data_IF_571693550302
#
_entry.id   IF_571693550302
#
_cell.length_a   1.000
_cell.length_b   1.000
_cell.length_c   1.000
_cell.angle_alpha   90.00
_cell.angle_beta   90.00
_cell.angle_gamma   90.00
#
_symmetry.space_group_name_H-M   'P 1'
#
loop_
_entity.id
_entity.type
_entity.pdbx_description
1 polymer ?
#
# COMPACT_ATOMS: atom_id res chain seq x y z
N UNK A 1 17.16 21.08 -8.80
CA UNK A 1 18.38 20.73 -7.90
C UNK A 1 18.25 19.29 -8.41
N UNK A 2 19.97 18.82 -8.50
CA UNK A 2 20.48 18.07 -9.28
C UNK A 2 19.84 16.31 -8.68
N UNK A 3 19.66 15.38 -9.49
CA UNK A 3 19.13 14.15 -9.04
C UNK A 3 20.13 13.32 -7.93
N UNK A 4 19.87 13.35 -6.80
CA UNK A 4 20.88 12.71 -5.83
C UNK A 4 21.14 11.04 -6.72
N UNK A 5 22.21 11.25 -7.29
CA UNK A 5 22.73 9.74 -7.79
C UNK A 5 23.16 8.59 -6.71
N UNK A 6 21.98 7.62 -6.82
CA UNK A 6 21.96 6.84 -5.74
C UNK A 6 23.26 5.82 -5.98
N UNK A 7 23.90 5.77 -5.03
CA UNK A 7 24.91 4.96 -5.29
C UNK A 7 24.54 3.23 -5.52
N UNK A 8 25.39 2.72 -6.83
CA UNK A 8 25.31 1.68 -6.86
C UNK A 8 25.63 0.64 -5.91
N UNK A 9 24.59 0.09 -6.56
CA UNK A 9 24.33 -1.41 -5.76
C UNK A 9 25.63 -2.12 -6.09
N UNK A 10 26.54 -2.92 -4.98
CA UNK A 10 27.88 -3.47 -4.89
C UNK A 10 27.74 -4.86 -4.89
N UNK A 11 28.37 -5.93 -5.38
CA UNK A 11 28.27 -7.02 -5.21
C UNK A 11 28.34 -7.56 -3.43
N UNK A 12 28.88 -6.82 -2.91
CA UNK A 12 29.25 -6.98 -1.18
C UNK A 12 28.08 -6.57 -0.88
N UNK A 13 26.74 -5.79 -1.42
CA UNK A 13 26.32 -5.45 -0.48
C UNK A 13 24.54 -6.92 -0.58
N UNK A 14 24.80 -7.62 -1.61
CA UNK A 14 24.40 -8.82 -1.83
C UNK A 14 24.81 -9.84 -0.73
N UNK A 15 26.63 -10.32 -0.86
CA UNK A 15 26.38 -10.95 0.46
C UNK A 15 26.00 -11.24 1.39
N UNK A 16 25.50 -12.60 1.94
CA UNK A 16 25.14 -13.26 2.86
C UNK A 16 23.67 -12.30 3.48
N UNK A 17 23.00 -12.44 2.87
CA UNK A 17 21.42 -11.58 3.77
C UNK A 17 21.99 -10.24 3.70
N UNK A 18 22.77 -9.45 3.40
CA UNK A 18 23.01 -7.74 3.85
C UNK A 18 21.88 -6.98 3.46
N UNK A 19 20.74 -7.34 2.94
CA UNK A 19 19.40 -6.79 2.61
C UNK A 19 18.87 -6.92 4.09
N UNK A 20 18.97 -7.96 4.78
CA UNK A 20 18.32 -8.04 6.32
C UNK A 20 19.27 -7.51 6.94
N UNK A 21 20.32 -6.86 6.99
CA UNK A 21 21.18 -5.73 7.66
C UNK A 21 20.56 -4.55 7.81
N UNK A 22 20.23 -4.33 6.44
CA UNK A 22 19.16 -2.45 6.37
C UNK A 22 18.06 -2.68 7.30
N UNK A 23 17.51 -3.68 7.57
CA UNK A 23 16.51 -3.81 8.93
C UNK A 23 16.17 -3.90 10.11
N UNK A 24 18.04 -4.61 10.24
CA UNK A 24 18.26 -4.84 11.79
C UNK A 24 18.12 -3.95 12.46
N UNK A 25 18.82 -2.96 12.23
CA UNK A 25 19.10 -1.47 13.14
C UNK A 25 17.19 -0.85 13.56
N UNK A 26 16.38 -1.30 12.50
CA UNK A 26 14.82 -0.83 12.44
C UNK A 26 14.07 -2.09 13.16
N UNK A 27 14.65 -3.09 13.65
CA UNK A 27 14.01 -4.02 14.00
C UNK A 27 14.66 -4.35 15.59
N UNK A 28 16.37 -3.57 15.85
CA UNK A 28 16.57 -3.97 17.02
C UNK A 28 16.36 -3.49 18.33
N UNK A 29 15.24 -2.33 17.92
CA UNK A 29 14.17 -2.00 19.21
C UNK A 29 13.31 -2.99 19.59
N UNK A 30 12.83 -3.51 18.63
CA UNK A 30 11.83 -4.46 19.07
C UNK A 30 12.43 -6.05 19.82
N UNK A 31 13.70 -5.87 19.90
CA UNK A 31 14.29 -6.88 20.70
C UNK A 31 13.62 -6.90 22.36
N UNK A 32 14.31 -5.37 22.70
CA UNK A 32 14.04 -5.12 24.14
C UNK A 32 12.64 -4.08 24.41
N UNK A 33 11.77 -3.88 23.72
CA UNK A 33 10.49 -3.76 23.47
C UNK A 33 9.56 -4.68 23.72
N UNK A 34 9.29 -4.93 25.09
CA UNK A 34 8.78 -5.98 25.87
C UNK A 34 7.32 -6.06 25.48
N UNK A 35 6.82 -6.83 25.65
CA UNK A 35 5.27 -7.21 24.70
C UNK A 35 4.91 -6.85 26.47
N UNK A 36 3.77 -5.88 26.60
CA UNK A 36 3.28 -6.11 27.66
C UNK A 36 2.31 -7.32 28.42
N UNK A 37 2.23 -7.89 26.84
CA UNK A 37 1.18 -9.05 27.15
C UNK A 37 2.09 -10.49 27.81
N UNK A 38 3.63 -10.63 27.23
CA UNK A 38 4.31 -11.18 28.01
C UNK A 38 4.49 -11.18 29.65
N UNK A 39 3.37 -11.70 30.66
CA UNK A 39 3.72 -11.34 32.05
C UNK A 39 4.37 -12.76 32.31
N UNK A 40 4.67 -13.57 31.46
CA UNK A 40 5.85 -14.33 32.10
C UNK A 40 6.93 -14.13 32.42
N UNK A 41 7.66 -13.51 31.28
CA UNK A 41 9.14 -12.98 31.40
C UNK A 41 10.41 -14.37 31.16
N UNK A 42 9.94 -15.51 30.26
CA UNK A 42 10.71 -16.27 30.59
C UNK A 42 10.61 -16.50 28.68
N UNK A 43 10.72 -15.57 27.78
CA UNK A 43 10.58 -15.76 26.03
C UNK A 43 11.42 -16.51 25.32
N UNK A 44 11.58 -17.32 24.77
CA UNK A 44 13.20 -17.62 24.24
C UNK A 44 13.00 -17.12 22.48
N UNK A 45 11.65 -16.40 22.05
CA UNK A 45 11.84 -15.56 20.65
C UNK A 45 10.99 -14.50 21.09
N UNK A 46 11.81 -13.44 20.70
CA UNK A 46 11.49 -12.26 20.61
C UNK A 46 11.37 -11.08 19.56
N UNK A 47 10.91 -10.28 19.35
CA UNK A 47 9.81 -9.84 18.31
C UNK A 47 10.72 -9.91 17.11
N UNK A 48 11.91 -9.11 17.01
CA UNK A 48 12.94 -8.91 15.82
C UNK A 48 12.90 -10.37 15.42
N UNK A 49 13.83 -11.10 16.14
CA UNK A 49 13.73 -13.05 16.11
C UNK A 49 12.47 -13.19 15.01
N UNK A 50 10.74 -13.17 15.23
CA UNK A 50 10.21 -13.50 14.81
C UNK A 50 9.93 -12.86 13.36
N UNK A 51 10.41 -11.64 13.89
CA UNK A 51 10.01 -10.42 12.21
C UNK A 51 11.18 -11.15 11.63
N UNK A 52 12.15 -11.20 11.30
CA UNK A 52 13.10 -11.83 10.66
C UNK A 52 12.63 -13.47 9.85
N UNK A 53 12.21 -13.92 10.45
CA UNK A 53 11.77 -15.18 10.61
C UNK A 53 10.73 -15.51 9.27
N UNK A 54 9.39 -14.23 9.71
CA UNK A 54 8.16 -14.13 8.64
C UNK A 54 8.94 -13.71 7.81
N UNK A 55 9.84 -12.74 7.23
CA UNK A 55 10.18 -12.11 6.31
C UNK A 55 10.75 -13.14 5.51
N UNK A 56 11.50 -13.72 6.27
CA UNK A 56 12.59 -15.04 4.83
C UNK A 56 11.47 -15.39 4.21
N UNK A 57 9.83 -16.23 5.07
CA UNK A 57 9.38 -16.57 3.80
C UNK A 57 8.07 -15.95 2.61
N UNK A 58 8.94 -14.33 2.63
CA UNK A 58 8.53 -13.91 1.18
C UNK A 58 9.52 -13.78 0.37
N UNK A 59 11.10 -14.13 0.34
CA UNK A 59 12.20 -14.14 -0.51
C UNK A 59 12.19 -15.93 -1.06
N UNK A 60 11.56 -17.09 0.56
CA UNK A 60 12.12 -18.27 0.61
C UNK A 60 10.70 -18.86 -0.74
N UNK A 61 10.40 -19.79 -1.41
CA UNK A 61 9.54 -20.47 -1.77
C UNK A 61 9.05 -21.65 -0.95
N UNK A 62 10.47 -22.08 -0.36
CA UNK A 62 9.97 -23.05 0.70
C UNK A 62 9.29 -23.24 1.70
N UNK A 63 9.41 -21.56 2.46
CA UNK A 63 9.10 -21.90 3.37
C UNK A 63 7.94 -20.89 3.87
N UNK A 64 6.51 -21.75 3.28
CA UNK A 64 4.94 -22.08 3.35
C UNK A 64 4.39 -22.04 4.28
N UNK A 65 5.02 -22.74 5.39
CA UNK A 65 4.24 -22.88 6.84
C UNK A 65 4.98 -22.56 7.61
N UNK A 66 4.55 -22.73 9.40
CA UNK A 66 5.13 -22.72 10.63
C UNK A 66 6.07 -23.73 10.35
N UNK A 67 5.81 -25.37 10.35
CA UNK A 67 6.72 -26.36 10.12
C UNK A 67 7.86 -26.09 9.44
N UNK A 68 7.89 -25.28 8.19
CA UNK A 68 9.04 -25.00 7.27
C UNK A 68 10.17 -23.87 7.89
N UNK A 69 8.81 -22.95 8.82
CA UNK A 69 10.23 -21.93 9.24
C UNK A 69 10.53 -22.64 10.59
N UNK A 70 10.28 -23.45 11.56
CA UNK A 70 10.66 -24.39 12.19
C UNK A 70 11.50 -24.87 12.04
N UNK A 71 11.89 -25.84 10.80
CA UNK A 71 12.84 -26.56 10.58
C UNK A 71 13.89 -25.61 10.01
N UNK A 72 13.01 -24.43 9.15
CA UNK A 72 14.90 -23.85 8.57
C UNK A 72 15.51 -22.82 9.85
N UNK A 73 15.07 -22.77 11.39
CA UNK A 73 15.35 -22.02 12.33
C UNK A 73 16.49 -23.16 13.09
N UNK A 74 16.33 -24.91 12.47
CA UNK A 74 17.53 -25.45 13.04
C UNK A 74 19.05 -25.12 12.24
N UNK A 75 19.00 -24.52 11.75
CA UNK A 75 19.83 -24.09 10.42
C UNK A 75 20.94 -23.34 11.09
N UNK A 76 22.44 -23.37 11.07
CA UNK A 76 23.02 -22.75 11.61
C UNK A 76 23.07 -20.98 10.85
N UNK A 77 23.21 -20.82 9.65
CA UNK A 77 22.72 -19.91 8.97
C UNK A 77 21.76 -19.24 9.37
N UNK A 78 20.56 -19.48 9.87
CA UNK A 78 19.62 -18.83 9.94
C UNK A 78 19.39 -18.38 11.54
N UNK A 79 19.93 -19.05 12.73
CA UNK A 79 20.38 -18.63 13.57
C UNK A 79 21.40 -17.25 13.87
N UNK A 80 22.63 -17.65 12.72
CA UNK A 80 23.16 -16.87 12.62
C UNK A 80 22.41 -15.33 12.65
N UNK A 81 21.30 -15.30 11.64
CA UNK A 81 21.09 -14.15 11.05
C UNK A 81 20.18 -13.37 12.06
N UNK A 82 19.60 -14.56 12.47
CA UNK A 82 17.97 -13.97 13.55
C UNK A 82 18.64 -13.67 14.73
N UNK A 83 19.78 -13.99 15.21
CA UNK A 83 20.77 -13.61 16.49
C UNK A 83 20.43 -14.67 17.52
N UNK A 84 19.61 -16.24 17.52
CA UNK A 84 18.38 -16.85 18.05
C UNK A 84 18.93 -18.02 18.19
N UNK A 85 18.13 -18.79 18.63
CA UNK A 85 18.25 -20.59 18.72
C UNK A 85 16.86 -21.07 18.01
N UNK A 86 16.80 -22.31 17.88
CA UNK A 86 15.76 -23.22 16.98
C UNK A 86 14.52 -23.06 18.20
N UNK A 87 13.58 -22.30 17.15
CA UNK A 87 12.21 -22.27 17.92
C UNK A 87 11.41 -23.08 17.26
N UNK A 88 10.22 -23.46 18.27
CA UNK A 88 9.55 -24.09 18.40
C UNK A 88 8.34 -23.71 17.50
N UNK A 89 7.10 -24.47 17.10
CA UNK A 89 5.95 -24.39 17.15
C UNK A 89 4.83 -23.74 17.60
N UNK A 90 5.30 -24.00 18.45
CA UNK A 90 4.15 -23.43 19.81
C UNK A 90 4.78 -22.01 20.05
N UNK A 91 5.93 -21.79 20.24
CA UNK A 91 6.19 -20.41 20.15
C UNK A 91 5.90 -19.09 18.87
N UNK A 92 6.19 -20.44 17.49
CA UNK A 92 5.46 -19.19 16.60
C UNK A 92 4.24 -19.13 16.60
N UNK A 93 3.50 -19.82 16.59
CA UNK A 93 1.96 -19.50 16.87
C UNK A 93 1.81 -18.36 18.09
N UNK A 94 2.37 -19.05 19.47
CA UNK A 94 1.91 -17.67 20.45
C UNK A 94 2.56 -16.45 20.36
N UNK A 95 3.90 -16.26 19.76
CA UNK A 95 4.23 -14.75 18.87
C UNK A 95 3.38 -14.27 18.48
N UNK A 96 2.57 -14.76 17.06
CA UNK A 96 1.69 -14.30 16.47
C UNK A 96 0.27 -13.81 17.53
N UNK A 97 0.61 -13.77 18.59
CA UNK A 97 -1.23 -13.25 19.74
C UNK A 97 -0.34 -12.43 20.66
N UNK A 98 0.85 -12.02 20.57
CA UNK A 98 1.94 -11.69 22.15
C UNK A 98 1.99 -10.26 21.83
N UNK A 99 2.59 -10.65 20.12
CA UNK A 99 3.66 -9.48 19.51
C UNK A 99 2.94 -8.22 19.19
N UNK A 100 2.71 -6.51 19.65
CA UNK A 100 1.86 -5.51 18.98
C UNK A 100 2.09 -5.23 17.74
N UNK A 101 1.27 -5.84 16.65
CA UNK A 101 1.74 -4.99 15.10
C UNK A 101 2.10 -3.47 15.07
N UNK A 102 1.75 -2.68 16.20
CA UNK A 102 2.00 -1.25 15.65
C UNK A 102 3.39 -0.95 15.84
N UNK A 103 4.30 -1.52 16.42
CA UNK A 103 5.31 -1.46 16.48
C UNK A 103 6.22 -1.68 14.99
N UNK A 104 5.66 -2.56 14.02
CA UNK A 104 5.91 -2.71 13.00
C UNK A 104 5.11 -1.79 11.70
N UNK A 105 4.46 -1.52 12.31
CA UNK A 105 3.53 -0.14 11.79
C UNK A 105 4.74 1.14 11.55
N UNK A 106 5.25 1.66 12.93
CA UNK A 106 5.59 2.58 12.86
C UNK A 106 7.03 2.36 12.31
N UNK A 107 7.27 1.71 11.82
CA UNK A 107 8.79 1.95 10.24
C UNK A 107 8.39 1.46 9.41
N UNK A 108 7.14 1.33 8.82
CA UNK A 108 6.46 1.67 7.24
C UNK A 108 6.41 3.09 7.00
N UNK A 109 6.09 3.85 7.61
CA UNK A 109 6.43 5.48 7.21
C UNK A 109 7.89 5.74 7.41
N UNK A 110 8.92 6.11 7.71
CA UNK A 110 10.46 6.33 7.82
C UNK A 110 10.78 5.17 6.52
N UNK A 111 10.21 4.14 6.27
CA UNK A 111 11.21 3.74 5.13
C UNK A 111 10.10 4.09 3.88
N UNK A 112 8.92 4.59 3.88
CA UNK A 112 8.30 5.07 2.36
C UNK A 112 8.92 6.49 2.35
N UNK A 113 9.30 7.30 3.33
CA UNK A 113 10.16 8.49 2.99
C UNK A 113 11.39 8.44 2.60
N UNK A 114 12.08 7.26 2.32
CA UNK A 114 13.56 7.24 1.78
C UNK A 114 12.62 6.85 0.10
N UNK A 115 12.17 6.48 -0.04
CA UNK A 115 11.94 6.28 -1.53
C UNK A 115 11.81 7.70 -2.64
N UNK A 116 12.61 7.95 -3.29
CA UNK A 116 12.53 8.73 -4.88
C UNK A 116 10.81 8.47 -5.03
N UNK A 117 10.33 9.74 -5.91
CA UNK A 117 9.49 9.50 -6.84
C UNK A 117 10.31 8.43 -8.29
N UNK A 118 9.54 7.95 -8.85
CA UNK A 118 9.53 7.46 -10.10
C UNK A 118 9.31 8.16 -11.07
N UNK A 119 8.32 8.97 -11.17
CA UNK A 119 7.82 10.45 -12.40
C UNK A 119 8.69 11.25 -11.86
N UNK A 120 8.94 12.06 -12.92
CA UNK A 120 9.65 13.55 -12.88
C UNK A 120 8.71 14.96 -13.83
N UNK A 121 9.11 15.57 -13.59
CA UNK A 121 8.65 17.32 -14.52
C UNK A 121 7.16 17.52 -13.49
N UNK A 122 6.66 18.40 -14.48
CA UNK A 122 5.55 19.55 -14.33
C UNK A 122 4.37 18.78 -13.38
N UNK A 123 3.77 17.16 -13.82
CA UNK A 123 3.12 16.46 -13.42
C UNK A 123 3.26 16.03 -12.07
N UNK A 124 4.65 15.62 -12.09
CA UNK A 124 4.88 15.25 -10.84
C UNK A 124 4.67 16.29 -9.67
N UNK A 125 5.52 17.33 -10.13
CA UNK A 125 5.20 18.67 -8.97
C UNK A 125 3.95 19.03 -8.59
N UNK A 126 2.86 18.80 -9.96
CA UNK A 126 1.93 19.36 -9.12
C UNK A 126 0.94 18.36 -8.44
N UNK A 127 1.34 17.01 -8.72
CA UNK A 127 0.50 15.61 -7.63
C UNK A 127 0.93 15.05 -7.11
N UNK A 128 2.24 16.39 -6.05
CA UNK A 128 3.21 15.62 -5.49
C UNK A 128 2.29 15.30 -4.14
N UNK A 129 2.54 14.09 -3.41
CA UNK A 129 2.10 13.66 -2.19
C UNK A 129 1.01 13.11 -2.60
N UNK A 130 0.70 12.81 -3.82
CA UNK A 130 -0.88 12.00 -4.51
C UNK A 130 -1.00 10.46 -3.67
N UNK A 131 -1.30 10.61 -3.00
CA UNK A 131 -1.75 9.31 -2.17
C UNK A 131 -3.09 8.48 -2.58
N UNK A 132 -3.25 7.24 -3.32
CA UNK A 132 -4.29 6.53 -3.38
C UNK A 132 -4.61 5.99 -2.16
N UNK A 133 -5.94 5.51 -1.96
CA UNK A 133 -6.27 4.98 -0.74
C UNK A 133 -7.50 3.80 -1.47
N UNK A 134 -7.21 2.57 -0.86
CA UNK A 134 -8.09 1.83 -1.06
C UNK A 134 -7.73 0.37 -0.43
N UNK A 135 -9.24 -0.36 -0.30
CA UNK A 135 -8.86 -1.80 0.47
C UNK A 135 -8.22 -2.98 -0.04
N UNK A 136 -8.03 -3.99 0.33
CA UNK A 136 -8.19 -5.13 -0.51
C UNK A 136 -8.40 -6.49 0.71
N UNK A 137 -8.96 -7.54 0.14
CA UNK A 137 -9.82 -8.60 0.63
C UNK A 137 -8.64 -9.71 0.92
N UNK A 138 -8.21 -10.07 1.85
CA UNK A 138 -7.09 -11.57 2.09
C UNK A 138 -8.29 -12.62 2.63
N UNK A 139 -8.45 -13.28 2.30
CA UNK A 139 -8.88 -14.80 2.41
C UNK A 139 -8.97 -15.22 3.84
N UNK A 140 -9.72 -15.17 4.86
CA UNK A 140 -9.33 -15.96 6.47
C UNK A 140 -9.28 -16.57 5.83
N UNK A 141 -8.82 -18.11 7.20
CA UNK A 141 -8.72 -19.36 7.34
C UNK A 141 -9.69 -19.29 8.44
N UNK A 142 -10.29 -20.95 8.04
CA UNK A 142 -11.86 -21.45 8.84
C UNK A 142 -11.73 -20.85 10.37
N UNK A 143 -11.04 -20.62 10.79
CA UNK A 143 -10.54 -20.20 12.78
C UNK A 143 -10.10 -18.93 12.89
N UNK A 144 -10.51 -18.01 12.16
CA UNK A 144 -10.30 -16.65 12.39
C UNK A 144 -11.93 -16.18 12.47
N UNK A 145 -12.30 -16.64 13.73
CA UNK A 145 -13.10 -15.79 13.84
C UNK A 145 -13.78 -14.27 14.07
N UNK A 146 -12.83 -13.61 13.99
CA UNK A 146 -12.98 -11.69 14.49
C UNK A 146 -13.30 -11.94 12.84
N UNK A 147 -12.78 -11.92 11.81
CA UNK A 147 -12.60 -12.20 10.31
C UNK A 147 -13.80 -11.84 9.77
N UNK A 148 -15.32 -11.00 10.07
CA UNK A 148 -16.68 -11.03 9.78
C UNK A 148 -16.16 -10.25 8.19
N UNK A 149 -17.83 -11.25 7.31
CA UNK A 149 -17.50 -10.46 6.36
C UNK A 149 -18.74 -10.26 5.88
N UNK A 150 -19.54 -11.34 4.95
CA UNK A 150 -21.00 -11.35 4.47
C UNK A 150 -21.46 -11.82 5.09
N UNK A 151 -21.41 -12.95 6.05
CA UNK A 151 -21.95 -14.24 6.51
C UNK A 151 -21.18 -15.35 7.74
N UNK A 152 -21.63 -15.69 8.60
CA UNK A 152 -20.89 -16.39 9.24
C UNK A 152 -19.92 -17.69 8.11
N UNK A 153 -20.10 -17.87 6.86
CA UNK A 153 -19.68 -18.71 6.56
C UNK A 153 -18.54 -17.94 5.54
N UNK A 154 -18.64 -16.87 5.47
CA UNK A 154 -17.66 -16.18 4.51
C UNK A 154 -16.90 -15.08 5.07
N UNK A 155 -15.62 -15.46 5.31
CA UNK A 155 -14.89 -14.82 6.42
C UNK A 155 -13.51 -14.39 5.50
N UNK A 156 -13.29 -12.97 5.49
CA UNK A 156 -12.38 -12.69 5.53
C UNK A 156 -11.38 -11.37 6.04
N UNK A 157 -10.18 -10.66 5.98
CA UNK A 157 -9.75 -10.16 6.67
C UNK A 157 -9.26 -8.84 6.06
N UNK A 158 -9.38 -7.75 5.94
CA UNK A 158 -9.19 -6.33 4.79
C UNK A 158 -8.17 -5.76 5.35
N UNK A 159 -7.31 -5.30 4.16
CA UNK A 159 -5.99 -4.02 4.01
C UNK A 159 -6.46 -2.66 3.68
N UNK A 160 -6.54 -2.26 4.36
CA UNK A 160 -6.57 -0.37 4.05
C UNK A 160 -5.31 -0.23 3.83
N UNK A 161 -5.04 0.35 2.54
CA UNK A 161 -3.60 1.16 1.75
C UNK A 161 -3.98 2.33 1.83
N UNK A 162 -2.52 3.39 2.11
CA UNK A 162 -2.41 4.54 1.34
C UNK A 162 -1.08 3.88 0.61
N UNK A 163 -1.26 4.79 -0.63
CA UNK A 163 -0.26 4.35 -1.53
C UNK A 163 0.11 5.63 -2.02
N UNK A 164 1.77 6.05 -1.45
CA UNK A 164 1.71 7.24 -2.89
C UNK A 164 2.59 6.58 -4.41
N UNK A 165 1.39 6.98 -5.04
CA UNK A 165 1.56 7.03 -6.36
C UNK A 165 2.78 7.68 -7.21
N UNK A 166 3.29 8.77 -6.80
CA UNK A 166 4.87 8.58 -7.89
C UNK A 166 6.07 8.26 -7.27
N UNK A 167 5.77 7.93 -5.88
CA UNK A 167 7.21 6.74 -5.05
C UNK A 167 6.42 5.54 -5.44
N UNK A 168 5.43 5.30 -5.66
CA UNK A 168 4.81 4.12 -6.06
C UNK A 168 5.51 2.83 -4.81
N UNK A 169 5.17 3.82 -3.39
CA UNK A 169 5.14 2.71 -2.30
C UNK A 169 4.18 3.02 -1.43
N UNK A 170 3.52 2.24 -0.55
CA UNK A 170 2.67 1.80 0.91
C UNK A 170 3.59 2.92 1.85
N UNK A 171 2.28 3.84 1.95
CA UNK A 171 3.10 4.64 3.01
C UNK A 171 2.06 4.51 4.87
N UNK A 172 0.64 4.26 4.54
CA UNK A 172 0.24 3.65 5.61
C UNK A 172 -0.88 2.69 5.48
N UNK A 173 -0.48 1.48 6.29
CA UNK A 173 -1.57 0.33 6.07
C UNK A 173 -2.57 0.10 7.32
N UNK A 174 -3.39 -0.42 7.19
CA UNK A 174 -3.97 -0.71 8.36
C UNK A 174 -5.18 -2.21 8.21
N UNK A 175 -5.14 -2.99 9.47
CA UNK A 175 -5.54 -4.50 8.78
C UNK A 175 -7.50 -5.09 9.93
N UNK A 176 -8.55 -4.74 9.24
CA UNK A 176 -9.71 -4.82 9.81
C UNK A 176 -10.51 -6.00 9.73
N UNK A 177 -11.74 -6.53 10.55
CA UNK A 177 -12.54 -7.36 9.29
C UNK A 177 -12.94 -6.79 8.44
N UNK A 178 -13.77 -7.86 6.92
CA UNK A 178 -14.06 -7.25 5.70
C UNK A 178 -15.08 -6.53 5.87
N UNK A 179 -15.80 -6.75 7.43
CA UNK A 179 -16.99 -5.67 6.51
C UNK A 179 -16.85 -4.55 7.75
N UNK A 180 -15.87 -4.06 7.93
CA UNK A 180 -15.27 -2.44 8.56
C UNK A 180 -15.66 -1.75 6.98
N UNK A 181 -16.36 -0.35 7.31
CA UNK A 181 -16.31 0.46 6.17
C UNK A 181 -15.24 1.13 5.94
N UNK A 182 -15.03 1.08 4.43
CA UNK A 182 -13.57 1.39 4.13
C UNK A 182 -13.47 3.07 4.59
N UNK A 183 -14.54 3.86 4.51
CA UNK A 183 -14.86 5.32 4.78
C UNK A 183 -14.26 5.93 5.99
N UNK A 184 -14.65 5.07 6.85
CA UNK A 184 -14.31 5.20 8.64
C UNK A 184 -12.97 5.23 8.78
N UNK A 185 -12.10 3.62 7.93
CA UNK A 185 -10.72 3.62 7.74
C UNK A 185 -10.04 4.86 7.20
N UNK A 186 -10.24 5.58 6.27
CA UNK A 186 -10.28 6.98 5.49
C UNK A 186 -10.00 7.61 6.38
N UNK A 187 -11.26 8.28 7.29
CA UNK A 187 -11.59 9.64 7.74
C UNK A 187 -10.51 9.05 9.37
N UNK A 188 -9.83 7.98 9.51
CA UNK A 188 -9.36 7.86 10.92
C UNK A 188 -7.73 7.99 10.56
N UNK A 189 -7.31 7.88 9.38
CA UNK A 189 -6.14 8.13 9.06
C UNK A 189 -5.89 9.36 7.95
N UNK A 190 -6.36 10.89 8.28
CA UNK A 190 -6.27 11.61 7.35
C UNK A 190 -4.99 12.40 7.90
N UNK A 191 -4.26 13.62 7.57
CA UNK A 191 -3.46 13.76 7.62
C UNK A 191 -3.29 15.16 7.14
N UNK A 192 -3.60 16.27 7.58
CA UNK A 192 -3.40 17.71 7.21
C UNK A 192 -2.16 17.65 6.11
N UNK A 193 -2.61 18.39 5.16
CA UNK A 193 -1.69 18.38 4.08
C UNK A 193 -1.71 17.29 3.13
N UNK A 194 -2.13 16.52 3.38
CA UNK A 194 -2.78 14.93 2.97
C UNK A 194 -3.51 15.29 1.16
N UNK A 195 -2.90 14.58 -0.20
CA UNK A 195 -3.55 14.50 -1.00
C UNK A 195 -3.76 13.35 -1.50
N UNK A 196 -5.14 13.34 -1.49
CA UNK A 196 -5.79 11.51 -1.87
C UNK A 196 -6.70 11.15 -3.15
N UNK A 197 -6.57 10.18 -3.65
CA UNK A 197 -7.27 9.72 -4.56
C UNK A 197 -7.87 8.65 -4.57
N UNK A 198 -9.47 8.52 -4.53
CA UNK A 198 -10.15 6.97 -3.91
C UNK A 198 -11.18 7.22 -5.26
N UNK A 199 -11.92 5.88 -5.15
CA UNK A 199 -12.58 5.45 -6.35
C UNK A 199 -14.04 6.17 -5.57
N UNK A 200 -15.23 5.27 -6.17
CA UNK A 200 -16.30 5.47 -6.26
C UNK A 200 -17.07 4.89 -5.13
N UNK A 201 -16.64 3.93 -4.34
CA UNK A 201 -16.93 3.41 -2.80
C UNK A 201 -17.10 4.45 -1.71
N UNK A 202 -16.21 5.19 -1.76
CA UNK A 202 -15.44 6.50 -1.15
C UNK A 202 -16.48 7.68 -1.13
N UNK A 203 -17.52 7.49 -2.03
CA UNK A 203 -18.49 8.70 -2.17
C UNK A 203 -19.06 8.66 -1.10
N UNK A 204 -19.19 10.10 -0.34
CA UNK A 204 -19.47 10.52 0.66
C UNK A 204 -19.24 11.75 0.70
N UNK A 205 -20.44 13.13 0.75
CA UNK A 205 -20.41 14.31 0.69
C UNK A 205 -19.58 14.91 2.01
N UNK A 206 -20.51 14.49 3.22
CA UNK A 206 -20.09 14.81 4.37
C UNK A 206 -18.49 14.46 4.41
N UNK A 207 -18.15 13.22 4.40
CA UNK A 207 -16.41 12.81 4.25
C UNK A 207 -15.78 13.79 3.66
N UNK A 208 -15.99 14.52 2.17
CA UNK A 208 -15.87 14.91 1.88
C UNK A 208 -15.21 15.92 1.67
N UNK A 209 -16.44 16.99 2.86
CA UNK A 209 -15.73 18.39 4.04
C UNK A 209 -15.03 17.56 4.78
N UNK A 210 -15.39 16.83 5.74
CA UNK A 210 -14.45 16.69 6.79
C UNK A 210 -12.73 16.33 6.10
N UNK A 211 -12.56 16.14 5.27
CA UNK A 211 -11.41 15.98 4.35
C UNK A 211 -10.72 17.43 4.35
N UNK A 212 -11.73 18.52 3.64
CA UNK A 212 -11.30 19.55 3.74
C UNK A 212 -10.86 20.13 5.09
N UNK A 213 -11.69 19.63 5.97
CA UNK A 213 -11.66 20.85 7.64
C UNK A 213 -10.28 20.02 7.97
N UNK A 214 -9.90 18.92 7.70
CA UNK A 214 -8.55 18.08 8.00
C UNK A 214 -7.79 18.79 7.99
N UNK A 215 -7.99 19.95 6.75
CA UNK A 215 -6.38 20.67 6.08
C UNK A 215 -6.20 19.48 4.76
N UNK A 216 -6.59 19.02 4.25
CA UNK A 216 -6.59 17.78 3.26
C UNK A 216 -6.93 18.37 2.01
N UNK A 217 -6.98 17.23 1.30
CA UNK A 217 -7.24 17.77 -0.57
C UNK A 217 -7.79 15.94 -1.52
N UNK A 218 -8.42 16.11 -1.85
CA UNK A 218 -8.83 14.99 -2.56
C UNK A 218 -8.98 14.89 -4.16
N UNK A 219 -9.05 13.85 -4.61
CA UNK A 219 -9.77 13.48 -6.00
C UNK A 219 -10.60 12.03 -6.08
N UNK A 220 -12.11 12.29 -6.10
CA UNK A 220 -12.65 11.68 -5.82
C UNK A 220 -14.01 11.19 -7.33
N UNK A 221 -13.83 9.60 -7.26
CA UNK A 221 -15.03 9.47 -8.67
C UNK A 221 -16.50 8.98 -8.00
N UNK A 222 -16.96 9.94 -8.61
CA UNK A 222 -18.97 10.05 -7.74
C UNK A 222 -19.46 8.89 -8.86
N UNK A 223 -20.67 9.04 -8.54
CA UNK A 223 -21.66 8.53 -9.68
C UNK A 223 -22.28 9.06 -10.97
N UNK A 224 -22.20 8.47 -11.57
CA UNK A 224 -22.46 8.81 -13.09
C UNK A 224 -23.71 9.74 -13.25
N UNK A 225 -24.86 9.39 -12.25
CA UNK A 225 -26.18 10.20 -12.35
C UNK A 225 -25.90 11.15 -11.42
N UNK A 226 -24.80 11.73 -10.90
CA UNK A 226 -24.69 12.73 -9.89
C UNK A 226 -25.40 14.06 -10.35
N UNK A 227 -26.36 14.21 -9.43
CA UNK A 227 -26.95 15.55 -10.37
C UNK A 227 -26.25 17.14 -9.91
N UNK A 228 -25.59 17.55 -11.25
CA UNK A 228 -24.75 18.88 -11.29
C UNK A 228 -25.54 20.03 -11.28
N UNK A 229 -25.18 20.90 -9.67
CA UNK A 229 -25.93 21.60 -9.85
C UNK A 229 -24.51 23.35 -10.04
N UNK A 230 -24.27 23.69 -10.79
CA UNK A 230 -23.37 24.38 -11.61
C UNK A 230 -23.50 25.59 -11.15
N UNK A 231 -22.65 26.36 -10.15
CA UNK A 231 -22.78 27.13 -9.59
C UNK A 231 -21.88 28.43 -10.57
N UNK A 232 -20.82 27.81 -10.94
CA UNK A 232 -19.95 28.29 -12.34
C UNK A 232 -19.45 27.24 -13.15
N UNK A 233 -19.42 27.67 -14.46
CA UNK A 233 -18.83 26.51 -15.42
C UNK A 233 -17.06 27.55 -15.87
N UNK A 234 -16.48 26.31 -16.03
CA UNK A 234 -15.12 26.13 -16.13
C UNK A 234 -15.15 26.62 -17.75
N UNK A 235 -14.02 26.87 -18.50
CA UNK A 235 -13.77 26.63 -19.78
C UNK A 235 -12.25 25.26 -19.58
N UNK A 236 -12.83 24.66 -20.32
CA UNK A 236 -12.26 23.49 -20.83
C UNK A 236 -10.99 24.10 -22.01
N UNK A 237 -9.99 23.82 -21.04
CA UNK A 237 -8.36 23.87 -21.83
C UNK A 237 -8.45 22.91 -23.06
N UNK A 238 -7.51 23.54 -24.13
CA UNK A 238 -7.07 22.41 -25.09
C UNK A 238 -6.35 21.12 -23.92
N UNK A 239 -5.56 21.41 -23.52
CA UNK A 239 -4.71 20.25 -22.60
C UNK A 239 -5.93 19.28 -21.98
N UNK A 240 -6.64 20.06 -21.48
CA UNK A 240 -8.05 18.98 -20.89
C UNK A 240 -8.78 18.49 -21.96
N UNK A 241 -9.11 19.53 -22.98
CA UNK A 241 -9.87 18.45 -23.86
C UNK A 241 -9.19 17.10 -24.60
N UNK A 242 -7.71 17.61 -24.65
CA UNK A 242 -6.70 16.24 -25.01
C UNK A 242 -6.91 14.96 -24.19
N UNK A 243 -7.15 14.87 -22.53
CA UNK A 243 -7.22 14.17 -21.59
C UNK A 243 -8.66 13.90 -21.43
N UNK A 244 -9.65 14.14 -22.46
CA UNK A 244 -11.10 13.67 -22.42
C UNK A 244 -12.02 14.23 -21.32
N UNK A 245 -11.35 15.64 -21.10
CA UNK A 245 -12.93 16.62 -20.32
C UNK A 245 -13.54 16.85 -21.35
N UNK A 246 -14.71 16.69 -21.21
CA UNK A 246 -15.78 17.56 -21.92
C UNK A 246 -16.54 18.68 -20.95
N UNK A 247 -16.34 18.60 -19.40
CA UNK A 247 -17.16 19.62 -18.94
C UNK A 247 -16.63 19.71 -17.55
N UNK A 248 -16.48 21.14 -16.61
CA UNK A 248 -15.27 21.25 -15.82
C UNK A 248 -16.59 22.28 -14.96
N UNK A 249 -16.66 22.29 -13.87
CA UNK A 249 -17.45 23.47 -13.24
C UNK A 249 -17.49 23.22 -11.40
N UNK A 250 -17.84 24.39 -10.93
CA UNK A 250 -17.73 24.70 -9.21
C UNK A 250 -18.85 24.19 -9.02
N UNK A 251 -19.32 23.29 -7.91
CA UNK A 251 -20.62 23.27 -7.47
C UNK A 251 -20.58 23.39 -5.78
N UNK A 252 -21.60 23.88 -5.23
CA UNK A 252 -22.08 24.48 -3.83
C UNK A 252 -23.66 23.83 -3.23
N UNK A 253 -23.66 22.82 -4.55
CA UNK A 253 -24.86 22.29 -4.11
C UNK A 253 -24.43 21.11 -4.31
N UNK A 254 -25.41 19.93 -3.20
CA UNK A 254 -25.83 18.25 -3.64
C UNK A 254 -26.94 17.69 -3.53
N UNK A 255 -26.74 16.85 -4.09
CA UNK A 255 -28.29 15.86 -3.64
C UNK A 255 -29.14 16.13 -5.33
N UNK A 256 -30.44 15.62 -5.09
CA UNK A 256 -31.42 15.77 -5.92
C UNK A 256 -31.87 17.46 -6.51
N UNK A 257 -32.79 17.60 -7.43
CA UNK A 257 -33.15 18.74 -7.89
C UNK A 257 -34.27 19.38 -6.14
N UNK A 258 -35.29 18.08 -5.84
CA UNK A 258 -36.29 18.44 -4.78
C UNK A 258 -35.48 18.50 -3.37
N UNK A 259 -34.04 18.07 -3.34
CA UNK A 259 -33.64 17.78 -2.38
C UNK A 259 -32.21 18.46 -2.05
N UNK A 260 -31.87 19.26 -2.60
CA UNK A 260 -30.19 20.14 -2.41
C UNK A 260 -29.92 20.59 -1.36
N UNK A 261 -28.81 20.13 -1.03
CA UNK A 261 -28.30 20.45 0.20
C UNK A 261 -26.74 21.18 -0.42
N UNK A 262 -26.76 22.50 0.79
CA UNK A 262 -25.74 23.21 0.80
C UNK A 262 -23.98 22.65 1.45
N UNK A 263 -23.56 23.09 0.65
CA UNK A 263 -21.70 22.07 0.75
C UNK A 263 -21.21 23.16 1.96
N UNK A 264 -20.57 23.09 2.38
CA UNK A 264 -19.88 23.65 3.58
C UNK A 264 -18.63 24.58 2.86
N UNK A 265 -18.11 23.68 1.75
CA UNK A 265 -16.88 24.53 0.94
C UNK A 265 -17.34 24.03 -0.12
N UNK A 266 -16.79 24.98 -1.18
CA UNK A 266 -16.97 24.71 -2.83
C UNK A 266 -16.10 23.25 -3.38
N UNK A 267 -17.32 22.83 -4.43
CA UNK A 267 -16.13 21.89 -4.57
C UNK A 267 -16.24 21.42 -6.24
N UNK A 268 -15.47 20.99 -6.97
CA UNK A 268 -15.55 20.88 -8.36
C UNK A 268 -16.18 19.42 -9.10
N UNK A 269 -16.32 19.63 -10.53
CA UNK A 269 -16.62 18.36 -10.70
C UNK A 269 -16.25 18.48 -12.16
N UNK A 270 -15.33 17.75 -12.66
CA UNK A 270 -14.69 17.19 -13.92
C UNK A 270 -15.30 16.28 -14.58
N UNK A 271 -16.18 16.46 -15.42
CA UNK A 271 -16.53 15.05 -16.32
C UNK A 271 -15.57 14.92 -17.43
N UNK A 272 -15.48 13.44 -18.14
CA UNK A 272 -14.27 12.91 -18.57
C UNK A 272 -15.55 11.80 -19.61
N UNK A 273 -15.39 12.60 -20.72
CA UNK A 273 -15.62 11.10 -21.59
C UNK A 273 -14.18 9.94 -22.19
N UNK A 274 -14.35 8.61 -21.38
CA UNK A 274 -13.50 7.54 -21.29
C UNK A 274 -13.44 7.13 -22.71
N UNK A 275 -13.66 7.59 -23.68
CA UNK A 275 -13.26 6.91 -25.75
C UNK A 275 -14.54 5.93 -25.38
N UNK A 276 -15.26 5.31 -24.04
CA UNK A 276 -15.73 3.96 -24.53
C UNK A 276 -17.27 4.46 -24.69
N UNK A 277 -18.34 3.21 -25.33
CA UNK A 277 -19.27 2.75 -25.38
C UNK A 277 -19.98 2.32 -24.78
N UNK A 278 -21.50 2.67 -24.05
CA UNK A 278 -22.05 1.84 -23.62
C UNK A 278 -23.27 1.15 -24.49
N UNK A 279 -23.70 -0.22 -23.80
CA UNK A 279 -24.46 -0.72 -24.89
C UNK A 279 -25.34 -0.40 -25.76
N UNK A 280 -26.18 0.55 -25.33
CA UNK A 280 -27.14 1.42 -25.91
C UNK A 280 -26.20 2.71 -27.08
N UNK A 281 -25.30 2.70 -26.80
CA UNK A 281 -24.31 3.59 -27.63
C UNK A 281 -24.15 5.43 -26.95
N UNK A 282 -24.32 5.55 -25.80
CA UNK A 282 -24.18 6.56 -25.18
C UNK A 282 -22.60 6.59 -24.42
N UNK A 283 -22.12 7.52 -24.24
CA UNK A 283 -20.53 7.70 -24.14
C UNK A 283 -20.69 7.29 -22.13
N UNK A 284 -19.96 6.33 -21.87
CA UNK A 284 -19.27 6.45 -21.04
C UNK A 284 -18.46 7.40 -20.12
N UNK A 285 -19.16 8.18 -19.29
CA UNK A 285 -18.78 9.35 -18.31
C UNK A 285 -18.16 9.12 -17.12
N UNK A 286 -17.09 9.20 -17.09
CA UNK A 286 -16.52 9.47 -15.44
C UNK A 286 -16.18 10.62 -15.19
N UNK A 287 -17.17 11.02 -13.56
CA UNK A 287 -17.34 11.77 -13.22
C UNK A 287 -16.30 12.10 -11.92
N UNK A 288 -15.12 13.41 -11.55
CA UNK A 288 -14.11 13.23 -10.67
C UNK A 288 -15.37 14.56 -10.01
N UNK A 289 -15.01 14.40 -8.52
CA UNK A 289 -14.93 15.94 -7.64
C UNK A 289 -13.38 15.37 -6.83
N UNK A 290 -13.92 17.23 -6.54
CA UNK A 290 -12.29 17.61 -5.94
C UNK A 290 -12.55 18.44 -5.51
N UNK A 291 -11.58 19.23 -4.14
CA UNK A 291 -11.21 20.66 -3.44
C UNK A 291 -10.48 21.62 -4.03
N UNK A 292 -9.76 20.96 -5.01
CA UNK A 292 -8.73 21.36 -5.89
C UNK A 292 -9.22 22.41 -7.15
N UNK A 293 -9.69 23.73 -6.76
CA UNK A 293 -9.81 24.81 -7.73
C UNK A 293 -8.56 24.99 -8.64
N UNK A 294 -8.02 24.86 -7.77
CA UNK A 294 -6.21 25.77 -8.35
C UNK A 294 -5.50 24.55 -9.30
N UNK A 295 -6.21 23.58 -9.52
CA UNK A 295 -5.33 22.31 -10.68
C UNK A 295 -6.21 22.26 -11.51
N UNK A 296 -5.27 22.23 -12.68
CA UNK A 296 -5.69 21.90 -14.05
C UNK A 296 -6.63 20.71 -14.30
N UNK A 297 -7.66 21.10 -15.10
CA UNK A 297 -8.38 19.62 -15.50
C UNK A 297 -8.07 18.40 -16.12
N UNK A 298 -6.98 18.60 -17.04
CA UNK A 298 -5.93 17.53 -17.63
C UNK A 298 -5.65 17.01 -16.02
N UNK A 299 -4.88 17.15 -14.84
CA UNK A 299 -4.14 16.66 -13.83
C UNK A 299 -5.27 16.65 -13.01
N UNK A 300 -5.93 17.00 -12.73
CA UNK A 300 -7.28 16.18 -12.37
C UNK A 300 -8.00 14.91 -13.00
N UNK A 301 -7.69 14.65 -13.80
CA UNK A 301 -8.21 13.38 -14.83
C UNK A 301 -6.36 12.68 -14.57
N UNK A 302 -5.58 12.84 -14.49
CA UNK A 302 -4.20 12.33 -14.81
C UNK A 302 -4.40 11.69 -13.26
N UNK A 303 -4.49 12.77 -12.28
CA UNK A 303 -4.72 12.33 -10.38
C UNK A 303 -5.34 10.78 -10.59
N UNK A 304 -6.52 10.93 -10.96
CA UNK A 304 -7.60 9.66 -10.89
C UNK A 304 -6.74 8.60 -12.35
N UNK A 305 -6.52 8.54 -12.82
CA UNK A 305 -5.21 7.90 -13.67
C UNK A 305 -4.71 6.86 -12.51
N UNK A 306 -3.50 7.79 -11.99
CA UNK A 306 -3.01 7.28 -11.36
C UNK A 306 -2.82 6.07 -9.81
N UNK A 307 -4.38 6.35 -9.70
CA UNK A 307 -5.21 5.55 -8.65
C UNK A 307 -5.04 4.07 -8.53
N UNK A 308 -4.99 3.84 -10.24
CA UNK A 308 -4.86 2.45 -10.67
C UNK A 308 -3.69 1.96 -10.20
N UNK A 309 -2.85 2.16 -9.82
CA UNK A 309 -1.38 2.04 -9.46
C UNK A 309 -1.78 1.41 -7.91
N UNK A 310 -2.41 1.39 -7.29
CA UNK A 310 -1.86 0.61 -5.55
C UNK A 310 -3.32 -0.41 -6.37
N UNK A 311 -4.04 -1.06 -7.06
CA UNK A 311 -4.55 -2.03 -7.68
C UNK A 311 -3.65 -3.04 -8.28
N UNK A 312 -2.58 -2.29 -8.53
CA UNK A 312 -1.27 -3.20 -9.25
C UNK A 312 -0.05 -3.68 -7.93
N UNK A 313 -0.22 -2.83 -7.15
CA UNK A 313 0.33 -2.99 -5.82
C UNK A 313 -0.30 -4.16 -4.83
N UNK A 314 -2.07 -4.37 -4.64
CA UNK A 314 -2.18 -5.64 -4.29
C UNK A 314 -1.90 -6.51 -5.24
N UNK A 315 -1.73 -6.28 -6.21
CA UNK A 315 -1.74 -7.75 -7.21
C UNK A 315 -0.08 -8.33 -6.88
N UNK A 316 0.69 -7.41 -7.04
CA UNK A 316 1.77 -7.65 -6.23
C UNK A 316 2.26 -8.34 -4.95
N UNK A 317 1.46 -7.82 -3.67
CA UNK A 317 1.60 -8.41 -2.33
C UNK A 317 1.04 -9.65 -2.55
N UNK A 318 -0.30 -9.64 -2.90
CA UNK A 318 -1.08 -10.82 -2.66
C UNK A 318 -0.74 -12.15 -4.16
N UNK A 319 -0.19 -11.74 -4.73
CA UNK A 319 0.49 -12.91 -5.79
C UNK A 319 1.89 -13.09 -5.76
N UNK A 320 2.36 -12.16 -5.53
CA UNK A 320 4.00 -12.16 -6.01
C UNK A 320 4.81 -12.50 -4.82
N UNK A 321 4.65 -11.60 -3.65
CA UNK A 321 5.29 -11.85 -2.56
C UNK A 321 4.06 -12.93 -1.88
N UNK A 322 3.46 -12.99 -2.02
CA UNK A 322 2.48 -14.38 -1.84
C UNK A 322 2.13 -14.14 0.05
N UNK A 323 1.60 -12.88 -0.22
CA UNK A 323 0.57 -12.30 1.94
C UNK A 323 -0.78 -12.86 1.68
N UNK A 324 -1.35 -13.82 0.57
CA UNK A 324 -2.02 -13.79 0.74
C UNK A 324 -2.90 -15.59 1.36
N UNK A 325 -1.37 -16.36 1.86
CA UNK A 325 -1.16 -17.35 2.33
C UNK A 325 -0.53 -17.07 3.79
N UNK A 326 -1.64 -17.09 4.55
CA UNK A 326 -1.39 -16.54 6.29
C UNK A 326 -1.44 -17.85 6.72
N UNK A 327 -0.19 -17.15 7.84
CA UNK A 327 0.19 -18.27 8.65
C UNK A 327 -0.26 -18.17 9.99
N UNK A 328 -1.08 -17.15 10.44
CA UNK A 328 -1.38 -16.81 11.74
C UNK A 328 -3.31 -16.68 11.65
N UNK A 329 -4.28 -16.95 12.47
CA UNK A 329 -5.22 -16.99 12.64
C UNK A 329 -5.97 -15.80 13.82
N UNK A 330 -4.85 -14.83 14.61
CA UNK A 330 -5.15 -14.19 15.60
C UNK A 330 -4.95 -12.90 14.60
N UNK A 331 -5.59 -11.82 14.79
CA UNK A 331 -5.96 -10.19 14.24
C UNK A 331 -4.49 -9.67 14.33
N UNK A 332 -3.65 -9.92 15.20
CA UNK A 332 -2.59 -9.56 15.69
C UNK A 332 -1.52 -10.28 14.75
N UNK A 333 -1.31 -11.25 14.66
CA UNK A 333 -0.76 -12.20 13.98
C UNK A 333 -1.12 -11.85 12.13
N UNK A 334 -2.30 -11.78 12.28
CA UNK A 334 -2.41 -11.72 10.30
C UNK A 334 -1.87 -10.12 9.56
N UNK A 335 -2.44 -9.03 11.05
CA UNK A 335 -1.64 -7.68 10.81
C UNK A 335 -0.01 -7.95 10.91
N UNK A 336 0.61 -8.32 11.57
CA UNK A 336 1.83 -8.73 11.65
C UNK A 336 2.82 -9.36 10.37
N UNK A 337 1.85 -10.25 9.79
CA UNK A 337 2.17 -10.81 8.44
C UNK A 337 2.00 -9.58 7.46
N UNK A 338 0.76 -8.93 7.71
CA UNK A 338 0.49 -7.65 6.56
C UNK A 338 1.71 -6.74 6.51
N UNK A 339 1.89 -6.36 7.67
CA UNK A 339 2.93 -5.37 8.05
C UNK A 339 4.49 -5.76 7.33
N UNK A 340 4.49 -6.97 7.74
CA UNK A 340 6.16 -7.32 7.26
C UNK A 340 6.06 -7.89 5.85
N UNK A 341 5.02 -8.04 4.91
CA UNK A 341 4.60 -8.44 3.75
C UNK A 341 5.00 -6.34 2.93
N UNK A 342 4.57 -6.02 3.63
CA UNK A 342 4.54 -3.88 3.29
C UNK A 342 6.02 -4.01 3.43
N UNK A 343 6.74 -4.14 4.63
CA UNK A 343 7.96 -4.17 4.87
C UNK A 343 9.09 -4.33 3.95
N UNK A 344 8.99 -5.81 3.62
CA UNK A 344 9.88 -6.38 2.58
C UNK A 344 9.46 -5.93 1.07
N UNK A 345 8.36 -5.48 0.95
CA UNK A 345 7.77 -4.83 -0.71
C UNK A 345 9.03 -3.30 -0.82
N UNK A 346 8.70 -2.66 0.51
CA UNK A 346 9.48 -1.24 0.06
C UNK A 346 10.96 -1.57 0.80
N UNK A 347 11.59 -2.28 1.74
CA UNK A 347 12.91 -2.83 0.85
C UNK A 347 13.22 -3.15 -0.35
N UNK A 348 12.83 -3.96 -1.19
CA UNK A 348 12.84 -4.78 -2.63
C UNK A 348 12.89 -3.18 -3.46
N UNK A 349 11.93 -2.70 -3.34
CA UNK A 349 11.53 -1.26 -3.95
C UNK A 349 12.75 -0.23 -3.69
N UNK A 350 13.17 -0.07 -2.35
CA UNK A 350 14.40 0.88 -1.80
C UNK A 350 15.69 0.21 -2.81
N UNK A 351 15.50 -1.04 -2.39
CA UNK A 351 16.76 -1.80 -2.86
C UNK A 351 16.95 -1.91 -4.84
N UNK A 352 15.70 -2.31 -5.42
CA UNK A 352 16.03 -1.61 -6.28
C UNK A 352 16.08 -0.33 -7.13
N UNK A 353 15.99 0.67 -6.56
CA UNK A 353 15.46 1.81 -6.53
C UNK A 353 14.31 2.52 -7.34
N UNK A 354 13.53 1.69 -7.91
CA UNK A 354 11.81 1.94 -8.55
C UNK A 354 10.98 0.66 -8.43
N UNK A 355 10.13 0.93 -8.98
CA UNK A 355 9.14 -0.23 -8.62
C UNK A 355 9.72 -1.86 -8.94
N UNK A 356 9.85 -2.86 -7.93
CA UNK A 356 10.28 -4.09 -8.59
C UNK A 356 9.27 -5.02 -9.29
N UNK A 357 9.98 -5.80 -10.67
CA UNK A 357 9.04 -6.31 -11.20
C UNK A 357 8.57 -7.48 -10.43
N UNK A 358 7.97 -8.63 -11.43
CA UNK A 358 7.59 -9.69 -10.98
C UNK A 358 8.86 -10.99 -10.80
N UNK A 359 10.22 -10.48 -12.12
CA UNK A 359 11.30 -10.95 -12.53
C UNK A 359 12.13 -10.93 -10.97
N UNK A 360 11.82 -9.73 -10.92
CA UNK A 360 12.92 -8.94 -9.76
C UNK A 360 12.61 -9.98 -8.56
N UNK A 361 11.24 -10.52 -7.86
CA UNK A 361 11.40 -11.10 -6.91
C UNK A 361 11.57 -12.73 -7.56
N UNK A 362 11.19 -13.28 -8.37
CA UNK A 362 11.73 -13.99 -8.78
C UNK A 362 13.52 -14.55 -8.70
N UNK A 363 14.19 -13.82 -9.34
CA UNK A 363 15.64 -13.39 -9.27
C UNK A 363 16.33 -13.74 -7.66
N UNK A 364 15.41 -12.87 -6.83
CA UNK A 364 15.77 -13.01 -5.30
C UNK A 364 15.65 -14.53 -4.98
N UNK A 365 14.17 -15.28 -5.06
CA UNK A 365 14.09 -16.53 -5.17
C UNK A 365 14.89 -17.34 -4.93
N UNK A 366 15.87 -16.88 -6.41
CA UNK A 366 16.65 -18.08 -6.92
C UNK A 366 17.67 -18.14 -6.55
N UNK A 367 18.39 -16.44 -6.45
CA UNK A 367 19.91 -16.17 -5.50
C UNK A 367 19.38 -16.91 -3.68
N UNK A 368 18.42 -16.63 -3.12
CA UNK A 368 18.59 -17.21 -2.07
C UNK A 368 18.03 -19.29 -2.07
N UNK A 369 17.72 -19.03 -3.27
CA UNK A 369 17.62 -20.68 -2.99
C UNK A 369 19.35 -21.89 -3.87
N UNK A 370 19.73 -20.94 -3.95
CA UNK A 370 20.86 -20.75 -4.43
C UNK A 370 21.40 -21.74 -5.77
N UNK A 371 19.90 -20.96 -6.92
CA UNK A 371 20.33 -21.52 -8.57
C UNK A 371 21.10 -20.21 -8.81
N UNK A 372 20.69 -18.92 -8.43
CA UNK A 372 21.20 -17.22 -9.24
C UNK A 372 22.25 -17.65 -8.33
N UNK A 373 23.56 -16.66 -9.40
CA UNK A 373 24.58 -15.93 -8.13
C UNK A 373 24.26 -14.76 -8.44
N UNK A 374 25.34 -13.94 -7.26
CA UNK A 374 25.08 -12.66 -7.17
C UNK A 374 25.47 -11.83 -8.25
N UNK A 375 26.02 -12.19 -9.04
CA UNK A 375 26.62 -11.13 -10.02
C UNK A 375 25.20 -11.25 -11.62
N UNK A 376 24.88 -12.47 -11.24
CA UNK A 376 23.45 -12.32 -12.51
C UNK A 376 22.37 -11.72 -11.71
N UNK A 377 22.37 -11.84 -10.15
CA UNK A 377 21.25 -10.96 -10.11
C UNK A 377 21.20 -9.59 -9.82
N UNK A 378 22.99 -9.02 -9.77
CA UNK A 378 22.98 -7.75 -9.85
C UNK A 378 23.12 -7.21 -11.54
N UNK A 379 23.33 -7.91 -12.55
CA UNK A 379 23.31 -7.70 -13.71
C UNK A 379 21.66 -7.69 -14.04
N UNK A 380 20.30 -8.36 -13.08
CA UNK A 380 19.15 -7.88 -13.23
C UNK A 380 18.87 -6.89 -12.82
N UNK A 381 19.26 -6.21 -11.62
CA UNK A 381 19.16 -4.93 -10.93
C UNK A 381 19.60 -4.01 -11.74
N UNK A 382 20.89 -3.77 -12.34
CA UNK A 382 21.60 -3.11 -13.14
C UNK A 382 20.72 -2.81 -14.73
N UNK A 383 20.36 -3.78 -15.01
CA UNK A 383 19.15 -3.93 -16.55
C UNK A 383 18.14 -3.31 -16.12
N UNK A 384 17.53 -3.48 -14.99
CA UNK A 384 16.22 -2.94 -14.52
C UNK A 384 16.00 -1.64 -14.20
N UNK A 385 17.32 -1.12 -13.78
CA UNK A 385 17.84 0.24 -13.01
C UNK A 385 17.55 1.27 -15.02
N UNK A 386 18.66 0.74 -16.16
CA UNK A 386 18.74 1.15 -17.15
C UNK A 386 17.11 1.35 -18.27
N UNK A 387 16.16 0.74 -17.45
CA UNK A 387 15.34 0.49 -18.48
C UNK A 387 14.20 1.84 -18.50
N UNK A 388 14.17 2.95 -19.34
CA UNK A 388 13.30 4.07 -19.25
C UNK A 388 12.05 3.80 -18.51
N UNK A 389 11.55 4.77 -17.63
CA UNK A 389 10.59 4.99 -16.82
C UNK A 389 9.29 4.44 -17.94
#
# INVERSE_FOLDING_TARGET
>A
MAAIARPPIQSEDLKGLKYFKLLRPLLDHLHDDACDRDRAGNRRLFYDQYACLLLLTFFNPILKSLRAIQQASTLAKVQRLIGGERVSRGALSEASRVFDPELLQAIIGPLARQALPVVDGREAEALRGLTAVDGSLLRALPKMAWALWQDPRHRAAKMHVHFDVLKAVPTHVSVTAANAPERDQWRASLQPGGFYVVDRGYRDWELFEEVIDAGASFVARVQENTVIHAAEERPVTEAARAAGVVRDVVVDHTGPTSHRQRLRHQLRLVVIDTGKRRHNGAPELLILCTDRLDLPADLVALAYRYRWAIELFFRWLKCVLGCRHLLATSREGVTIQVYLAIIASLLVSLWVGRKPTVRTLEMLQLYFSGWATADELMAHLHHLQALPE
#
